data_IF_491126790818
#
_entry.id   IF_491126790818
#
_cell.length_a   1.000
_cell.length_b   1.000
_cell.length_c   1.000
_cell.angle_alpha   90.00
_cell.angle_beta   90.00
_cell.angle_gamma   90.00
#
_symmetry.space_group_name_H-M   'P 1'
#
loop_
_entity.id
_entity.type
_entity.pdbx_description
1 polymer ?
#
# COMPACT_ATOMS: atom_id res chain seq x y z
N UNK A 1 -0.86 5.18 6.95
CA UNK A 1 0.60 6.20 6.55
C UNK A 1 1.38 6.09 7.20
N UNK A 2 1.58 6.38 8.66
CA UNK A 2 3.02 6.45 9.75
C UNK A 2 3.91 5.28 9.50
N UNK A 3 3.21 3.56 9.64
CA UNK A 3 4.44 2.82 9.16
C UNK A 3 4.97 2.79 7.69
N UNK A 4 4.68 2.88 6.99
CA UNK A 4 4.84 2.85 5.53
C UNK A 4 5.78 4.34 5.48
N UNK A 5 5.79 5.93 5.82
CA UNK A 5 6.56 6.51 5.55
C UNK A 5 7.95 6.13 6.53
N UNK A 6 7.67 5.60 7.50
CA UNK A 6 8.66 5.00 8.34
C UNK A 6 9.70 4.46 8.07
N UNK A 7 8.81 3.52 7.04
CA UNK A 7 9.74 2.33 6.65
C UNK A 7 10.15 2.49 5.21
N UNK A 8 9.89 3.74 4.50
CA UNK A 8 10.78 3.88 3.55
C UNK A 8 11.43 5.13 3.93
N UNK A 9 11.36 5.17 5.14
CA UNK A 9 12.69 6.43 5.36
C UNK A 9 13.86 5.78 6.08
N UNK A 10 13.37 4.67 6.43
CA UNK A 10 14.60 3.36 6.64
C UNK A 10 15.02 2.87 5.87
N UNK A 11 14.63 3.27 4.51
CA UNK A 11 15.13 2.83 3.60
C UNK A 11 15.00 1.14 2.77
N UNK A 12 13.45 0.79 3.52
CA UNK A 12 12.82 -0.08 3.24
C UNK A 12 11.94 -0.09 2.42
N UNK A 13 11.81 -0.72 1.29
CA UNK A 13 10.70 -1.06 0.07
C UNK A 13 9.03 -1.28 0.93
N UNK A 14 8.09 -0.94 0.26
CA UNK A 14 6.97 -0.97 0.87
C UNK A 14 6.26 -1.28 -0.52
N UNK A 15 5.88 -2.43 -0.40
CA UNK A 15 4.30 -3.05 -1.16
C UNK A 15 2.84 -3.38 0.03
N UNK A 16 1.66 -2.04 -1.02
CA UNK A 16 0.56 -2.19 0.22
C UNK A 16 -0.37 -3.18 -1.39
N UNK A 17 -0.60 -3.90 -0.71
CA UNK A 17 -2.04 -5.16 -1.28
C UNK A 17 -3.15 -3.93 -0.69
N UNK A 18 -3.95 -3.44 -2.39
CA UNK A 18 -5.35 -2.46 -2.14
C UNK A 18 -6.50 -3.01 -1.13
N UNK A 19 -6.47 -4.52 -1.94
CA UNK A 19 -8.11 -5.34 -1.63
C UNK A 19 -7.86 -5.98 -0.06
N UNK A 20 -6.37 -5.80 0.90
CA UNK A 20 -5.93 -6.10 1.94
C UNK A 20 -6.25 -4.29 2.92
N UNK A 21 -6.79 -3.34 2.55
CA UNK A 21 -6.92 -2.13 3.03
C UNK A 21 -8.39 -1.66 3.73
N UNK A 22 -8.60 -1.65 4.77
CA UNK A 22 -9.92 -1.30 5.18
C UNK A 22 -10.04 0.22 5.38
N UNK A 23 -10.60 1.04 4.53
CA UNK A 23 -10.71 2.55 5.29
C UNK A 23 -12.05 2.33 5.61
N UNK A 24 -12.31 3.62 6.55
CA UNK A 24 -13.61 4.23 6.94
C UNK A 24 -13.40 5.71 6.59
N UNK A 25 -14.07 6.02 5.70
CA UNK A 25 -15.13 5.47 4.36
C UNK A 25 -14.50 5.10 3.86
N UNK A 26 -14.70 3.81 2.71
CA UNK A 26 -13.92 3.22 2.06
C UNK A 26 -13.03 4.43 0.81
N UNK A 27 -14.21 5.11 0.20
CA UNK A 27 -13.93 6.16 -0.54
C UNK A 27 -12.80 6.80 -0.57
N UNK A 28 -12.28 6.79 1.16
CA UNK A 28 -11.23 7.99 1.40
C UNK A 28 -9.86 7.09 1.43
N UNK A 29 -10.25 5.66 1.69
CA UNK A 29 -8.98 4.87 1.46
C UNK A 29 -8.20 4.59 0.11
N UNK A 30 -9.07 4.52 -0.94
CA UNK A 30 -8.79 4.68 -2.11
C UNK A 30 -8.70 5.73 -2.64
N UNK A 31 -9.08 6.78 -1.98
CA UNK A 31 -8.57 8.37 -2.94
C UNK A 31 -7.05 8.29 -2.01
N UNK A 32 -6.28 7.71 -1.21
CA UNK A 32 -5.63 8.17 -0.61
C UNK A 32 -4.25 6.89 -1.01
N UNK A 33 -4.76 5.50 -1.72
CA UNK A 33 -4.00 4.58 -2.51
C UNK A 33 -3.90 5.54 -3.64
N UNK A 34 -4.46 5.64 -4.55
CA UNK A 34 -4.77 6.35 -5.84
C UNK A 34 -3.47 7.80 -5.73
N UNK A 35 -3.66 8.93 -4.99
CA UNK A 35 -3.34 9.62 -4.96
C UNK A 35 -1.98 10.14 -3.96
N UNK A 36 -1.99 9.36 -2.95
CA UNK A 36 -0.73 9.48 -2.19
C UNK A 36 0.12 8.09 -2.33
N UNK A 37 -0.60 6.94 -1.53
CA UNK A 37 0.79 6.02 -2.05
C UNK A 37 1.13 5.05 -2.56
N UNK A 38 0.66 5.95 -4.26
CA UNK A 38 1.59 5.62 -5.02
C UNK A 38 2.86 6.34 -5.02
N UNK A 39 3.52 7.49 -4.60
CA UNK A 39 4.10 7.99 -4.47
C UNK A 39 5.47 7.47 -3.81
N UNK A 40 4.83 6.48 -2.94
CA UNK A 40 6.15 6.32 -1.58
C UNK A 40 5.93 4.66 -1.60
N UNK A 41 5.20 4.10 -2.19
CA UNK A 41 5.07 2.26 -2.47
C UNK A 41 5.03 1.88 -3.42
N UNK A 42 4.56 0.46 -3.38
CA UNK A 42 3.94 -0.53 -4.66
C UNK A 42 2.86 -0.86 -4.43
N UNK A 43 1.72 -0.49 -4.91
CA UNK A 43 0.45 -0.81 -4.87
C UNK A 43 0.41 -1.86 -5.87
N UNK A 44 -0.40 -3.13 -5.05
CA UNK A 44 -0.74 -4.19 -6.12
C UNK A 44 -1.76 -5.04 -5.23
N UNK A 45 -2.20 -5.98 -5.84
CA UNK A 45 -3.36 -6.81 -5.45
C UNK A 45 -2.58 -8.36 -4.59
N UNK A 46 -3.57 -8.40 -3.14
CA UNK A 46 -2.90 -9.83 -2.79
C UNK A 46 -2.74 -10.92 -3.27
N UNK A 47 -3.54 -11.21 -4.21
CA UNK A 47 -3.15 -11.95 -5.52
C UNK A 47 -1.38 -11.43 -6.28
N UNK A 48 -1.32 -10.93 -6.56
CA UNK A 48 -0.14 -10.45 -7.12
C UNK A 48 1.02 -10.55 -6.39
N UNK A 49 0.68 -10.35 -5.06
CA UNK A 49 2.22 -10.99 -3.63
C UNK A 49 1.92 -12.20 -3.65
N UNK A 50 1.14 -13.01 -3.00
CA UNK A 50 1.43 -14.22 -3.51
C UNK A 50 2.10 -14.78 -4.08
N UNK A 51 1.53 -14.65 -5.64
CA UNK A 51 2.35 -14.96 -6.71
C UNK A 51 4.05 -15.03 -7.30
N UNK A 52 4.34 -13.61 -6.32
CA UNK A 52 5.68 -13.31 -6.14
C UNK A 52 6.45 -14.28 -5.06
N UNK A 53 5.91 -14.88 -4.66
CA UNK A 53 6.70 -15.70 -3.50
C UNK A 53 6.67 -17.05 -3.61
N UNK A 54 5.75 -17.57 -4.91
CA UNK A 54 5.48 -19.15 -4.80
C UNK A 54 6.70 -19.20 -6.27
#
# INVERSE_FOLDING_TARGET
MGLSIGLVNNGYQVVVPRDAVAGVPADYSEMLLDNTYQMISTVVTTDDVINAWS
#
